data_IF_317105256068
#
_entry.id   IF_317105256068
#
_cell.length_a   1.000
_cell.length_b   1.000
_cell.length_c   1.000
_cell.angle_alpha   90.00
_cell.angle_beta   90.00
_cell.angle_gamma   90.00
#
_symmetry.space_group_name_H-M   'P 1'
#
loop_
_entity.id
_entity.type
_entity.pdbx_description
1 polymer ?
#
# COMPACT_ATOMS: atom_id res chain seq x y z
N UNK A 1 1.99 -16.89 -47.52
CA UNK A 1 1.08 -15.40 -47.06
C UNK A 1 1.27 -15.94 -46.09
N UNK A 2 1.66 -15.28 -44.92
CA UNK A 2 1.15 -15.06 -43.51
C UNK A 2 0.25 -14.00 -43.04
N UNK A 3 -0.84 -15.12 -42.36
CA UNK A 3 -2.03 -14.80 -42.15
C UNK A 3 -2.10 -13.85 -40.92
N UNK A 4 -2.90 -12.69 -40.79
CA UNK A 4 -2.70 -11.91 -39.89
C UNK A 4 -3.72 -12.72 -38.91
N UNK A 5 -3.28 -12.60 -36.90
CA UNK A 5 -3.91 -13.12 -36.62
C UNK A 5 -5.41 -12.98 -36.48
N UNK A 6 -6.04 -14.11 -36.54
CA UNK A 6 -7.28 -13.94 -36.86
C UNK A 6 -8.21 -13.12 -36.11
N UNK A 7 -8.53 -12.63 -34.42
CA UNK A 7 -8.57 -12.16 -33.58
C UNK A 7 -8.37 -10.46 -33.88
N UNK A 8 -7.29 -10.51 -34.92
CA UNK A 8 -7.28 -8.86 -35.21
C UNK A 8 -7.56 -8.47 -36.44
N UNK A 9 -8.14 -8.99 -36.89
CA UNK A 9 -8.69 -9.03 -38.49
C UNK A 9 -9.66 -8.14 -38.07
N UNK A 10 -9.48 -6.60 -38.82
CA UNK A 10 -10.73 -5.40 -38.92
C UNK A 10 -12.01 -6.38 -39.23
N UNK A 11 -11.99 -6.88 -39.95
CA UNK A 11 -13.24 -7.72 -40.21
C UNK A 11 -13.61 -8.33 -39.15
N UNK A 12 -13.09 -8.60 -38.24
CA UNK A 12 -14.09 -8.71 -36.96
C UNK A 12 -14.83 -8.09 -36.23
N UNK A 13 -14.28 -6.27 -36.16
CA UNK A 13 -14.98 -5.36 -35.70
C UNK A 13 -16.25 -5.07 -36.81
N UNK A 14 -16.70 -5.56 -38.12
CA UNK A 14 -17.54 -5.75 -38.93
C UNK A 14 -18.76 -7.14 -38.41
N UNK A 15 -18.37 -7.32 -37.53
CA UNK A 15 -19.44 -8.68 -36.70
C UNK A 15 -20.29 -7.73 -35.23
N UNK A 16 -19.64 -6.46 -34.66
CA UNK A 16 -20.23 -5.52 -34.00
C UNK A 16 -21.65 -4.99 -34.25
N UNK A 17 -22.31 -4.85 -33.36
CA UNK A 17 -23.49 -3.78 -33.68
C UNK A 17 -23.12 -2.71 -34.85
N UNK A 18 -23.99 -2.16 -35.53
CA UNK A 18 -24.31 -1.06 -36.44
C UNK A 18 -23.41 0.04 -35.57
N UNK A 19 -24.10 0.58 -34.40
CA UNK A 19 -24.06 1.84 -33.05
C UNK A 19 -22.70 1.56 -33.06
N UNK A 20 -22.46 0.28 -32.23
CA UNK A 20 -20.99 0.08 -31.56
C UNK A 20 -19.90 0.17 -32.80
N UNK A 21 -20.10 -0.73 -33.81
CA UNK A 21 -19.20 -0.47 -35.08
C UNK A 21 -18.47 0.88 -35.50
N UNK A 22 -19.47 1.78 -35.42
CA UNK A 22 -19.14 3.11 -35.73
C UNK A 22 -18.72 3.86 -35.07
N UNK A 23 -18.05 3.69 -33.59
CA UNK A 23 -17.89 4.31 -32.31
C UNK A 23 -16.51 3.49 -32.44
N UNK A 24 -16.28 2.41 -32.71
CA UNK A 24 -15.04 1.45 -32.52
C UNK A 24 -14.28 1.99 -33.78
N UNK A 25 -15.04 2.25 -34.84
CA UNK A 25 -14.64 2.61 -36.06
C UNK A 25 -13.85 4.18 -36.03
N UNK A 26 -14.69 4.48 -35.35
CA UNK A 26 -13.88 6.27 -35.19
C UNK A 26 -12.86 6.26 -34.23
N UNK A 27 -13.20 5.30 -33.11
CA UNK A 27 -11.77 5.37 -32.01
C UNK A 27 -10.87 4.54 -33.00
N UNK A 28 -10.51 3.82 -33.93
CA UNK A 28 -9.60 3.16 -34.54
C UNK A 28 -9.14 4.35 -35.51
N UNK A 29 -10.18 5.75 -35.72
CA UNK A 29 -9.31 6.48 -36.39
C UNK A 29 -8.90 7.71 -35.44
N UNK A 30 -8.68 7.13 -34.15
CA UNK A 30 -7.57 8.47 -33.41
C UNK A 30 -8.94 9.03 -32.76
N UNK A 31 -10.05 9.05 -32.73
CA UNK A 31 -11.28 9.33 -32.16
C UNK A 31 -11.04 9.29 -30.76
N UNK A 32 -10.63 9.85 -30.07
CA UNK A 32 -10.52 9.74 -28.43
C UNK A 32 -12.22 10.02 -27.44
N UNK A 33 -12.91 10.67 -28.24
CA UNK A 33 -13.98 10.83 -27.50
C UNK A 33 -14.79 9.43 -27.76
N UNK A 34 -14.76 8.91 -29.01
CA UNK A 34 -14.88 7.41 -29.34
C UNK A 34 -14.21 6.66 -28.79
N UNK A 35 -13.21 6.77 -28.74
CA UNK A 35 -12.42 5.78 -27.69
C UNK A 35 -12.87 5.51 -26.06
N UNK A 36 -13.07 6.67 -25.77
CA UNK A 36 -13.49 7.21 -24.47
C UNK A 36 -14.81 6.19 -24.12
N UNK A 37 -15.92 6.52 -25.06
CA UNK A 37 -17.26 6.07 -24.99
C UNK A 37 -17.14 4.50 -25.37
N UNK A 38 -16.53 3.95 -26.35
CA UNK A 38 -15.86 2.26 -26.49
C UNK A 38 -15.48 1.75 -25.17
N UNK A 39 -14.56 2.69 -24.59
CA UNK A 39 -14.10 1.77 -23.15
C UNK A 39 -15.32 1.63 -22.56
N UNK A 40 -16.04 3.00 -21.94
CA UNK A 40 -17.40 2.66 -21.03
C UNK A 40 -18.15 1.65 -21.73
N UNK A 41 -18.58 1.53 -22.96
CA UNK A 41 -19.38 0.26 -23.62
C UNK A 41 -18.79 -1.06 -23.34
N UNK A 42 -17.51 -1.46 -23.06
CA UNK A 42 -16.69 -2.43 -22.78
C UNK A 42 -17.17 -2.74 -21.33
N UNK A 43 -16.81 -1.56 -20.25
CA UNK A 43 -16.72 -1.94 -18.79
C UNK A 43 -18.41 -1.47 -18.47
N UNK A 44 -19.06 -1.20 -19.26
CA UNK A 44 -20.93 -1.51 -18.60
C UNK A 44 -22.00 -2.30 -19.72
N UNK A 45 -20.87 -3.16 -20.18
CA UNK A 45 -21.41 -4.81 -20.93
C UNK A 45 -20.43 -6.10 -20.50
N UNK A 46 -21.16 -6.42 -19.13
CA UNK A 46 -20.63 -7.89 -19.09
C UNK A 46 -21.06 -8.63 -20.73
N UNK A 47 -19.69 -8.26 -21.55
CA UNK A 47 -19.66 -8.68 -22.73
C UNK A 47 -19.14 -10.29 -22.74
N UNK A 48 -19.50 -11.28 -23.18
CA UNK A 48 -19.33 -12.84 -23.21
C UNK A 48 -18.01 -12.60 -23.92
N UNK A 49 -17.07 -14.20 -23.59
CA UNK A 49 -15.24 -13.58 -24.70
C UNK A 49 -15.34 -13.38 -26.29
N UNK A 50 -16.25 -14.05 -26.52
CA UNK A 50 -16.41 -13.94 -28.50
C UNK A 50 -16.50 -12.41 -28.46
N UNK A 51 -17.38 -11.80 -28.00
CA UNK A 51 -17.83 -10.25 -28.23
C UNK A 51 -16.59 -9.37 -27.80
N UNK A 52 -15.68 -10.03 -26.58
CA UNK A 52 -15.09 -9.06 -26.44
C UNK A 52 -13.27 -8.85 -27.07
N UNK A 53 -13.63 -10.23 -28.18
CA UNK A 53 -12.78 -10.55 -29.47
C UNK A 53 -13.21 -9.04 -30.28
N UNK A 54 -14.17 -8.94 -30.79
CA UNK A 54 -14.48 -8.24 -32.38
C UNK A 54 -14.06 -6.70 -31.51
N UNK A 55 -13.65 -5.98 -30.27
CA UNK A 55 -13.24 -5.18 -29.87
C UNK A 55 -11.55 -5.01 -30.31
N UNK A 56 -10.80 -6.15 -30.28
CA UNK A 56 -9.35 -6.21 -30.48
C UNK A 56 -8.72 -5.69 -31.22
N UNK A 57 -9.53 -5.29 -32.73
CA UNK A 57 -8.34 -4.38 -33.97
C UNK A 57 -8.43 -2.95 -33.59
N UNK A 58 -9.59 -2.83 -32.21
CA UNK A 58 -10.31 -1.12 -32.13
C UNK A 58 -9.54 -0.88 -31.26
N UNK A 59 -9.05 -2.05 -30.48
CA UNK A 59 -8.04 -1.60 -28.88
C UNK A 59 -6.33 -1.70 -29.92
N UNK A 60 -5.72 -2.25 -30.25
CA UNK A 60 -4.93 -2.37 -31.08
C UNK A 60 -4.85 -0.49 -31.55
N UNK A 61 -5.54 -0.83 -32.23
CA UNK A 61 -5.06 0.71 -32.76
C UNK A 61 -5.17 2.20 -31.95
N UNK A 62 -6.01 2.17 -31.12
CA UNK A 62 -5.97 3.00 -30.17
C UNK A 62 -4.66 3.07 -28.86
N UNK A 63 -3.96 1.98 -29.01
CA UNK A 63 -2.78 1.55 -27.70
C UNK A 63 -1.98 2.10 -29.59
N UNK A 64 -1.55 1.36 -30.67
CA UNK A 64 -0.75 2.08 -31.66
C UNK A 64 -1.36 2.42 -32.89
N UNK A 65 -1.62 3.07 -33.30
CA UNK A 65 -1.67 4.16 -34.89
C UNK A 65 -0.97 3.40 -36.04
N UNK A 66 0.04 2.48 -35.42
CA UNK A 66 0.84 1.52 -36.81
C UNK A 66 -0.16 0.63 -37.29
N UNK A 67 0.14 0.30 -38.53
CA UNK A 67 -0.29 -1.21 -39.38
C UNK A 67 -0.32 -2.20 -38.67
N UNK A 68 -1.29 -3.18 -38.31
CA UNK A 68 -1.32 -4.50 -37.53
C UNK A 68 0.30 -4.99 -38.40
N UNK A 69 0.95 -5.49 -37.44
CA UNK A 69 1.67 -6.23 -38.41
C UNK A 69 1.58 -7.63 -38.72
N UNK A 70 1.83 -7.78 -40.14
CA UNK A 70 1.30 -9.39 -40.77
C UNK A 70 1.66 -10.55 -40.20
N UNK A 71 1.14 -11.43 -39.74
CA UNK A 71 1.27 -12.85 -39.73
C UNK A 71 2.50 -13.11 -38.98
N UNK A 72 3.30 -13.94 -39.26
CA UNK A 72 4.12 -14.78 -37.81
C UNK A 72 5.62 -13.62 -37.91
N UNK A 73 5.23 -12.23 -37.94
CA UNK A 73 6.11 -10.75 -38.29
C UNK A 73 5.30 -11.05 -36.22
N UNK A 74 4.19 -11.07 -36.04
CA UNK A 74 3.46 -10.51 -34.99
C UNK A 74 3.95 -11.85 -33.58
N UNK A 75 3.98 -12.95 -34.29
CA UNK A 75 4.21 -14.01 -33.31
C UNK A 75 5.98 -14.11 -33.09
N UNK A 76 6.84 -13.10 -34.05
CA UNK A 76 8.51 -12.79 -33.86
C UNK A 76 8.29 -11.77 -32.67
N UNK A 77 7.61 -10.51 -32.90
CA UNK A 77 7.60 -9.35 -32.34
C UNK A 77 7.49 -10.10 -30.80
N UNK A 78 6.46 -11.10 -30.40
CA UNK A 78 6.05 -11.79 -29.25
C UNK A 78 6.63 -12.88 -28.78
N UNK A 79 7.70 -13.13 -29.54
CA UNK A 79 8.58 -14.24 -29.18
C UNK A 79 10.25 -13.60 -29.45
N UNK A 80 10.35 -13.03 -29.53
CA UNK A 80 11.81 -11.79 -29.55
C UNK A 80 12.22 -11.63 -28.40
N UNK A 81 12.73 -11.31 -27.68
CA UNK A 81 12.76 -10.65 -26.13
C UNK A 81 13.39 -9.44 -26.31
N UNK A 82 14.09 -8.80 -27.52
CA UNK A 82 14.92 -7.83 -27.57
C UNK A 82 14.26 -6.66 -28.67
N UNK A 83 13.99 -5.97 -28.45
CA UNK A 83 13.65 -4.90 -29.15
C UNK A 83 14.61 -3.64 -28.99
N UNK A 84 14.87 -2.65 -29.36
CA UNK A 84 15.44 -1.23 -29.61
C UNK A 84 14.48 -0.63 -29.32
N UNK A 85 14.74 0.39 -27.86
CA UNK A 85 13.72 1.25 -27.00
C UNK A 85 12.73 2.02 -27.80
N UNK A 86 13.27 2.59 -29.28
CA UNK A 86 12.91 3.77 -30.23
C UNK A 86 11.52 2.99 -30.80
N UNK A 87 11.19 1.49 -30.79
CA UNK A 87 10.31 1.09 -31.77
C UNK A 87 9.16 0.33 -31.01
N UNK A 88 9.30 0.28 -29.81
CA UNK A 88 8.10 -0.13 -29.06
C UNK A 88 6.73 0.30 -29.82
N UNK A 89 5.97 -0.12 -30.67
CA UNK A 89 5.02 -0.14 -31.28
C UNK A 89 3.70 -0.48 -30.33
N UNK A 90 2.63 0.39 -29.73
CA UNK A 90 2.20 0.43 -28.82
C UNK A 90 1.11 -0.64 -28.99
N UNK A 91 1.38 -1.25 -30.17
CA UNK A 91 0.86 -2.37 -30.76
C UNK A 91 0.84 -3.90 -30.05
N UNK A 92 2.33 -3.84 -29.58
CA UNK A 92 2.99 -4.73 -28.93
C UNK A 92 2.08 -4.82 -27.34
N UNK A 93 2.05 -3.21 -26.99
CA UNK A 93 1.27 -3.28 -25.66
C UNK A 93 -0.18 -3.24 -25.78
N UNK A 94 -0.61 -3.12 -26.83
CA UNK A 94 -1.92 -3.60 -27.48
C UNK A 94 -2.13 -4.93 -27.05
N UNK A 95 -1.89 -5.70 -27.97
CA UNK A 95 -1.33 -6.95 -28.10
C UNK A 95 -1.65 -8.19 -26.71
N UNK A 96 -0.37 -7.52 -26.00
CA UNK A 96 -0.40 -7.68 -24.56
C UNK A 96 -1.32 -7.46 -23.38
N UNK A 97 -1.73 -6.33 -23.91
CA UNK A 97 -2.82 -5.89 -23.47
C UNK A 97 -4.33 -6.99 -23.10
N UNK A 98 -4.71 -6.80 -24.81
CA UNK A 98 -5.68 -7.96 -24.92
C UNK A 98 -5.17 -9.78 -24.67
N UNK A 99 -3.97 -9.86 -24.43
CA UNK A 99 -3.57 -11.49 -24.34
C UNK A 99 -3.42 -11.31 -22.65
N UNK A 100 -3.71 -10.38 -21.53
CA UNK A 100 -4.07 -10.28 -20.39
C UNK A 100 -5.46 -10.57 -20.32
N UNK A 101 -6.07 -9.67 -21.01
CA UNK A 101 -7.61 -9.85 -21.33
C UNK A 101 -8.34 -11.40 -21.53
N UNK A 102 -7.48 -11.85 -22.04
CA UNK A 102 -7.89 -13.02 -22.70
C UNK A 102 -7.01 -14.02 -21.95
N UNK A 103 -6.00 -13.99 -21.30
CA UNK A 103 -5.12 -15.28 -20.28
C UNK A 103 -6.01 -15.25 -19.09
N UNK A 104 -6.54 -13.60 -18.86
CA UNK A 104 -7.46 -13.94 -17.17
C UNK A 104 -9.04 -14.54 -17.66
N UNK A 105 -9.33 -14.32 -18.80
CA UNK A 105 -10.83 -14.83 -18.79
C UNK A 105 -11.18 -16.40 -18.76
N UNK A 106 -10.29 -16.89 -18.22
CA UNK A 106 -10.33 -18.19 -17.73
C UNK A 106 -9.92 -19.28 -18.62
N UNK A 107 -9.85 -18.96 -20.11
CA UNK A 107 -9.71 -19.20 -21.36
C UNK A 107 -8.11 -20.10 -21.51
N UNK A 108 -7.24 -19.73 -20.72
CA UNK A 108 -5.69 -19.94 -21.01
C UNK A 108 -5.05 -20.60 -19.78
N UNK A 109 -5.54 -20.45 -18.89
CA UNK A 109 -5.01 -20.84 -17.55
C UNK A 109 -3.61 -20.58 -16.99
N UNK A 110 -3.29 -19.24 -16.97
CA UNK A 110 -2.05 -18.28 -17.05
C UNK A 110 -2.53 -17.96 -15.33
N UNK A 111 -0.87 -17.53 -14.65
CA UNK A 111 -0.93 -16.98 -13.27
C UNK A 111 -1.32 -15.53 -13.33
N UNK A 112 -1.52 -15.22 -12.11
CA UNK A 112 -1.87 -13.61 -11.75
C UNK A 112 -0.42 -12.76 -12.26
N UNK A 113 0.47 -14.16 -11.76
CA UNK A 113 1.86 -13.62 -11.59
C UNK A 113 2.94 -13.52 -13.02
N UNK A 114 1.97 -14.35 -14.02
CA UNK A 114 2.53 -13.77 -15.46
C UNK A 114 2.07 -12.81 -15.72
N UNK A 115 0.78 -12.64 -15.23
CA UNK A 115 -0.02 -11.40 -16.23
C UNK A 115 0.17 -9.96 -15.51
N UNK A 116 1.34 -9.85 -14.16
CA UNK A 116 1.84 -8.73 -13.50
C UNK A 116 3.00 -8.96 -13.86
N UNK A 117 3.69 -9.84 -14.41
CA UNK A 117 5.52 -9.51 -15.15
C UNK A 117 5.02 -8.81 -15.86
N UNK A 118 4.13 -9.07 -16.86
CA UNK A 118 3.60 -8.38 -18.10
C UNK A 118 3.31 -6.99 -18.48
N UNK A 119 2.59 -6.97 -17.52
CA UNK A 119 2.05 -5.76 -17.25
C UNK A 119 2.94 -4.68 -16.71
N UNK A 120 3.69 -4.88 -15.97
CA UNK A 120 5.09 -4.24 -15.09
C UNK A 120 6.38 -3.91 -16.49
N UNK A 121 6.63 -4.59 -17.05
CA UNK A 121 7.34 -4.81 -18.27
C UNK A 121 6.93 -3.87 -19.76
N UNK A 122 5.92 -3.33 -19.72
CA UNK A 122 4.63 -2.61 -20.21
C UNK A 122 4.69 -1.34 -19.65
N UNK A 123 4.69 -1.34 -18.63
CA UNK A 123 4.94 0.00 -17.36
C UNK A 123 6.47 0.97 -17.65
N UNK A 124 6.97 -0.39 -17.76
CA UNK A 124 8.73 -0.19 -18.16
C UNK A 124 9.06 0.47 -19.67
N UNK A 125 8.51 0.47 -20.34
CA UNK A 125 8.88 -0.03 -21.88
C UNK A 125 7.93 1.79 -22.05
N UNK A 126 6.65 1.41 -21.20
CA UNK A 126 5.95 2.96 -21.30
C UNK A 126 6.99 4.03 -21.21
N UNK A 127 7.23 4.02 -20.14
CA UNK A 127 8.29 4.76 -19.35
C UNK A 127 9.79 5.33 -20.59
N UNK A 128 9.98 4.23 -20.98
CA UNK A 128 11.08 4.65 -21.94
C UNK A 128 10.53 5.32 -23.41
N UNK A 129 9.25 5.48 -23.47
CA UNK A 129 8.47 5.96 -24.44
C UNK A 129 8.20 7.73 -23.86
N UNK A 130 8.73 8.61 -25.10
CA UNK A 130 8.56 9.45 -24.44
C UNK A 130 7.03 10.49 -24.49
N UNK A 131 6.08 9.86 -24.79
CA UNK A 131 5.15 10.09 -24.82
C UNK A 131 3.85 9.69 -23.96
N UNK A 132 3.47 10.46 -23.05
CA UNK A 132 2.32 10.80 -21.95
C UNK A 132 1.12 10.40 -21.88
N UNK A 133 0.38 9.97 -23.04
CA UNK A 133 -1.04 9.10 -23.53
C UNK A 133 -0.29 7.72 -23.60
N UNK A 134 0.21 7.20 -23.74
CA UNK A 134 0.53 5.85 -23.66
C UNK A 134 0.83 5.45 -22.40
N UNK A 135 1.30 6.18 -21.65
CA UNK A 135 1.33 6.22 -19.84
C UNK A 135 0.34 6.01 -19.46
N UNK A 136 -0.35 7.04 -19.57
CA UNK A 136 -1.88 7.05 -19.13
C UNK A 136 -3.05 6.04 -19.53
N UNK A 137 -2.88 5.41 -20.85
CA UNK A 137 -3.42 4.30 -21.04
C UNK A 137 -3.15 3.20 -20.45
N UNK A 138 -1.78 3.18 -20.26
CA UNK A 138 -1.58 1.62 -19.79
C UNK A 138 -1.75 1.46 -18.09
N UNK A 139 -1.78 2.76 -17.59
CA UNK A 139 -2.36 2.81 -16.09
C UNK A 139 -4.58 2.61 -16.33
N UNK A 140 -4.48 3.04 -17.16
CA UNK A 140 -5.75 2.74 -17.53
C UNK A 140 -6.46 1.43 -17.61
N UNK A 141 -5.42 0.70 -18.30
CA UNK A 141 -5.60 -0.65 -18.86
C UNK A 141 -5.75 -1.64 -17.06
N UNK A 142 -4.35 -1.54 -16.66
CA UNK A 142 -3.59 -2.49 -15.58
C UNK A 142 -4.70 -1.64 -13.99
N UNK A 143 -5.54 -0.37 -13.70
CA UNK A 143 -6.39 -0.44 -13.12
C UNK A 143 -8.09 -1.33 -13.47
N UNK A 144 -8.22 -1.72 -14.65
CA UNK A 144 -9.42 -2.19 -15.60
C UNK A 144 -9.46 -3.47 -14.71
N UNK A 145 -8.04 -4.28 -14.78
CA UNK A 145 -7.86 -5.73 -13.80
C UNK A 145 -7.82 -5.47 -12.69
N UNK A 146 -7.31 -4.05 -11.82
CA UNK A 146 -7.57 -4.44 -10.19
C UNK A 146 -8.94 -4.37 -9.94
N UNK A 147 -9.92 -3.42 -10.51
CA UNK A 147 -10.79 -3.35 -10.59
C UNK A 147 -12.23 -4.65 -10.09
N UNK A 148 -11.72 -5.62 -10.94
CA UNK A 148 -13.12 -6.80 -10.54
C UNK A 148 -12.53 -7.39 -9.68
N UNK A 149 -13.61 -7.48 -8.68
CA UNK A 149 -13.61 -7.58 -7.12
C UNK A 149 -13.00 -9.48 -6.62
N UNK A 150 -13.19 -10.17 -7.64
CA UNK A 150 -12.66 -11.59 -7.18
C UNK A 150 -11.09 -11.76 -7.69
N UNK A 151 -10.62 -10.85 -8.71
CA UNK A 151 -9.47 -10.63 -9.34
C UNK A 151 -8.74 -9.75 -8.39
N UNK A 152 -9.35 -8.64 -7.83
CA UNK A 152 -8.40 -7.87 -7.01
C UNK A 152 -7.22 -7.75 -5.94
N UNK A 153 -7.57 -8.76 -5.15
CA UNK A 153 -6.77 -9.29 -4.14
C UNK A 153 -5.49 -10.20 -4.79
N UNK A 154 -5.93 -11.21 -5.40
CA UNK A 154 -4.57 -12.15 -5.84
C UNK A 154 -3.64 -11.14 -7.01
N UNK A 155 -4.67 -10.22 -8.11
CA UNK A 155 -3.54 -9.20 -9.29
C UNK A 155 -2.72 -8.59 -8.43
N UNK A 156 -3.42 -8.12 -7.15
CA UNK A 156 -2.88 -6.60 -6.41
C UNK A 156 -1.68 -7.69 -6.00
N UNK A 157 -1.95 -8.36 -5.00
CA UNK A 157 -0.66 -9.61 -4.55
C UNK A 157 0.12 -9.71 -5.46
N UNK A 158 -0.28 -10.39 -6.57
CA UNK A 158 0.73 -10.26 -8.08
C UNK A 158 1.83 -9.19 -8.65
N UNK A 159 1.09 -8.42 -8.78
CA UNK A 159 1.75 -6.86 -9.07
C UNK A 159 2.95 -5.75 -8.11
N UNK A 160 2.10 -6.17 -6.64
CA UNK A 160 3.24 -6.10 -5.64
C UNK A 160 4.66 -6.95 -5.79
N UNK A 161 4.82 -8.29 -5.65
CA UNK A 161 5.76 -9.70 -5.69
C UNK A 161 6.20 -9.58 -7.20
N UNK A 162 5.87 -8.82 -8.07
CA UNK A 162 6.51 -8.44 -9.49
C UNK A 162 7.74 -7.52 -9.46
N UNK A 163 7.16 -6.56 -8.43
CA UNK A 163 7.39 -5.09 -8.86
C UNK A 163 7.23 -3.97 -9.25
N UNK A 164 6.56 -3.88 -8.92
CA UNK A 164 5.29 -2.60 -10.31
C UNK A 164 5.06 -1.23 -9.22
N UNK A 165 5.67 -1.49 -7.96
CA UNK A 165 5.83 0.05 -7.05
C UNK A 165 6.75 1.09 -8.23
N UNK A 166 7.86 0.67 -8.20
CA UNK A 166 8.86 1.36 -8.51
C UNK A 166 8.39 1.92 -9.97
N UNK A 167 8.55 1.14 -10.93
CA UNK A 167 7.72 1.85 -12.16
C UNK A 167 6.66 2.48 -12.56
N UNK A 168 5.77 2.30 -11.15
CA UNK A 168 4.16 3.11 -10.76
C UNK A 168 4.85 4.55 -10.47
N UNK A 169 5.80 4.60 -9.31
CA UNK A 169 5.74 5.77 -8.94
C UNK A 169 6.56 6.51 -10.47
N UNK A 170 7.46 6.29 -10.71
CA UNK A 170 8.32 6.80 -12.11
C UNK A 170 7.20 7.14 -13.10
N UNK A 171 6.46 6.66 -12.98
CA UNK A 171 5.29 6.86 -14.29
C UNK A 171 4.48 7.91 -14.17
N UNK A 172 3.81 8.12 -12.84
CA UNK A 172 3.12 8.97 -12.07
C UNK A 172 4.38 10.51 -11.71
N UNK A 173 5.52 10.44 -11.86
CA UNK A 173 6.01 11.51 -11.21
C UNK A 173 6.90 12.20 -12.88
N UNK A 174 6.28 10.76 -13.88
CA UNK A 174 7.02 11.77 -14.92
C UNK A 174 5.19 12.31 -15.62
N UNK A 175 3.91 11.37 -15.64
CA UNK A 175 2.85 12.37 -16.12
C UNK A 175 2.77 13.59 -15.07
N UNK A 176 3.08 14.00 -14.21
CA UNK A 176 3.15 15.09 -13.12
C UNK A 176 3.76 16.31 -13.87
N UNK A 177 4.77 16.16 -14.28
CA UNK A 177 5.64 16.93 -14.87
C UNK A 177 5.08 17.52 -16.50
N UNK A 178 3.84 16.79 -17.33
CA UNK A 178 3.10 16.73 -18.12
C UNK A 178 1.79 17.62 -18.20
N UNK A 179 1.45 19.09 -19.09
CA UNK A 179 0.61 19.97 -18.79
C UNK A 179 -0.77 19.42 -19.61
N UNK A 180 -0.85 17.85 -20.22
CA UNK A 180 -1.64 17.62 -20.90
C UNK A 180 -2.71 17.12 -20.17
N UNK A 181 -3.97 17.40 -20.86
CA UNK A 181 -5.25 16.94 -19.59
C UNK A 181 -5.93 15.57 -19.31
N UNK A 182 -4.82 14.62 -20.54
CA UNK A 182 -4.76 12.83 -20.62
C UNK A 182 -3.82 12.78 -19.68
N UNK A 183 -2.59 13.25 -19.18
CA UNK A 183 -1.71 12.90 -18.33
C UNK A 183 -2.60 12.68 -16.70
N UNK A 184 -3.15 14.07 -16.06
CA UNK A 184 -4.48 14.44 -15.09
C UNK A 184 -5.31 13.15 -15.04
N UNK A 185 -5.63 12.27 -16.02
CA UNK A 185 -6.34 11.34 -16.09
C UNK A 185 -5.42 10.07 -15.74
N UNK A 186 -4.24 9.88 -16.44
CA UNK A 186 -3.24 8.82 -15.70
C UNK A 186 -2.87 9.09 -14.13
N UNK A 187 -2.77 10.05 -14.17
CA UNK A 187 -2.13 10.30 -12.22
C UNK A 187 -3.40 9.57 -11.68
N UNK A 188 -4.44 9.82 -12.12
CA UNK A 188 -5.88 9.73 -11.35
C UNK A 188 -5.46 8.03 -11.20
N UNK A 189 -5.54 7.22 -12.51
CA UNK A 189 -5.79 6.19 -12.41
C UNK A 189 -4.40 5.07 -11.53
N UNK A 190 -3.19 5.75 -11.84
CA UNK A 190 -2.16 5.12 -11.01
C UNK A 190 -1.99 5.51 -9.40
N UNK A 191 -2.61 6.52 -8.73
CA UNK A 191 -3.01 6.42 -7.75
C UNK A 191 -4.35 5.84 -7.33
N UNK A 192 -5.08 5.45 -7.93
CA UNK A 192 -5.95 4.39 -7.98
C UNK A 192 -5.26 2.67 -7.77
N UNK A 193 -4.17 2.26 -8.80
CA UNK A 193 -3.75 1.47 -8.77
C UNK A 193 -2.63 1.34 -7.37
N UNK A 194 -2.21 2.49 -7.24
CA UNK A 194 -1.15 2.58 -5.67
C UNK A 194 -1.78 1.99 -4.71
N UNK A 195 -3.48 2.81 -4.15
CA UNK A 195 -4.34 2.25 -3.40
C UNK A 195 -4.66 0.99 -2.82
N UNK A 196 -4.82 0.60 -4.42
CA UNK A 196 -4.85 -1.37 -4.58
C UNK A 196 -3.72 -2.10 -3.95
N UNK A 197 -2.58 -1.26 -3.99
CA UNK A 197 -1.58 -2.22 -3.80
C UNK A 197 -1.00 -2.26 -2.52
N UNK A 198 -1.20 -0.68 -2.06
CA UNK A 198 -1.24 -1.02 -0.35
C UNK A 198 -2.36 -0.62 0.37
N UNK A 199 -3.45 -1.78 -0.19
CA UNK A 199 -4.20 -2.74 0.87
C UNK A 199 -3.76 -4.32 0.78
N UNK A 200 -2.92 -4.43 -0.10
CA UNK A 200 -2.27 -6.02 -0.03
C UNK A 200 -1.33 -5.70 1.38
N UNK A 201 -1.04 -7.00 2.17
CA UNK A 201 -0.29 -7.22 3.12
C UNK A 201 0.96 -8.04 2.51
N UNK A 202 2.00 -7.59 2.96
CA UNK A 202 2.63 -6.32 4.06
C UNK A 202 3.00 -5.21 3.75
N UNK A 203 1.88 -4.57 4.02
CA UNK A 203 1.24 -2.86 3.63
C UNK A 203 2.92 -1.65 3.59
N UNK A 204 3.44 -2.00 4.61
CA UNK A 204 4.43 -1.61 5.37
C UNK A 204 5.72 -1.64 4.72
N UNK A 205 5.53 -2.86 3.74
CA UNK A 205 7.17 -2.68 3.03
C UNK A 205 6.36 -2.13 1.57
N UNK A 206 5.40 -2.38 0.92
CA UNK A 206 4.92 -1.57 -0.08
C UNK A 206 5.05 -0.35 0.37
N UNK A 207 4.93 -0.05 1.19
CA UNK A 207 4.35 1.42 1.65
C UNK A 207 6.34 1.96 1.61
N UNK A 208 6.64 1.46 2.37
CA UNK A 208 8.92 1.67 2.39
C UNK A 208 9.33 1.76 1.29
N UNK A 209 9.00 0.81 0.29
CA UNK A 209 9.24 0.79 -1.27
C UNK A 209 8.50 2.18 -1.90
N UNK A 210 7.24 2.31 -1.98
CA UNK A 210 6.84 3.60 -2.54
C UNK A 210 7.11 5.09 -2.21
N UNK A 211 7.98 4.94 -0.92
CA UNK A 211 8.68 6.36 -0.64
C UNK A 211 9.93 6.34 -0.93
N UNK A 212 10.81 5.27 -1.01
CA UNK A 212 12.19 5.58 -1.62
C UNK A 212 12.12 5.59 -3.15
N UNK A 213 10.97 5.25 -3.98
CA UNK A 213 10.88 5.51 -5.23
C UNK A 213 10.17 6.80 -5.51
N UNK A 214 10.12 7.49 -4.76
CA UNK A 214 10.17 8.92 -4.68
C UNK A 214 8.30 9.69 -4.32
N UNK A 215 7.61 8.89 -3.89
CA UNK A 215 6.15 8.87 -3.94
C UNK A 215 5.91 10.14 -2.93
N UNK A 216 6.62 10.90 -2.21
CA UNK A 216 6.92 12.13 -1.61
C UNK A 216 6.46 13.17 -2.58
N UNK A 217 7.53 13.14 -3.46
CA UNK A 217 7.85 14.40 -4.46
C UNK A 217 6.60 14.48 -5.42
N UNK A 218 6.00 13.02 -5.98
CA UNK A 218 5.00 12.97 -6.61
C UNK A 218 3.65 13.55 -5.82
N UNK A 219 3.32 12.92 -5.03
CA UNK A 219 1.95 13.90 -3.64
C UNK A 219 2.48 15.58 -4.07
N UNK A 220 3.62 15.97 -3.18
CA UNK A 220 3.45 17.23 -3.48
C UNK A 220 3.51 18.13 -4.61
N UNK A 221 4.09 17.66 -5.81
CA UNK A 221 3.87 17.73 -7.35
C UNK A 221 2.24 17.96 -7.76
N UNK A 222 1.39 16.81 -7.66
CA UNK A 222 0.57 17.01 -7.88
C UNK A 222 -0.41 17.84 -6.93
N UNK A 223 -0.02 18.00 -5.75
CA UNK A 223 -1.00 19.02 -5.14
C UNK A 223 -1.37 20.01 -5.62
N UNK A 224 0.09 20.38 -6.62
CA UNK A 224 0.22 21.95 -6.93
C UNK A 224 -0.73 21.83 -7.80
N UNK A 225 -0.51 21.14 -9.04
CA UNK A 225 -0.75 20.79 -10.41
C UNK A 225 -1.71 20.28 -10.88
N UNK A 226 -2.78 19.74 -9.67
CA UNK A 226 -3.60 19.17 -10.01
C UNK A 226 -5.26 19.39 -9.58
N UNK A 227 -5.86 20.30 -10.01
CA UNK A 227 -7.09 20.92 -9.49
C UNK A 227 -8.22 19.77 -9.41
N UNK A 228 -7.86 18.60 -9.56
CA UNK A 228 -9.00 17.33 -9.65
C UNK A 228 -9.38 17.07 -8.48
N UNK A 229 -10.82 16.80 -7.96
CA UNK A 229 -11.15 16.63 -6.33
C UNK A 229 -10.72 15.19 -6.28
N UNK A 230 -11.13 14.35 -7.27
CA UNK A 230 -10.62 12.66 -7.45
C UNK A 230 -9.27 12.33 -7.04
N UNK A 231 -8.13 13.06 -7.19
CA UNK A 231 -6.75 13.49 -7.65
C UNK A 231 -6.72 13.61 -5.97
N UNK A 232 -7.14 14.62 -5.60
CA UNK A 232 -6.83 15.40 -4.05
C UNK A 232 -7.30 14.04 -3.13
N UNK A 233 -8.07 13.38 -2.97
CA UNK A 233 -9.04 12.37 -2.01
C UNK A 233 -7.49 11.48 -1.96
N UNK A 234 -7.35 10.93 -3.06
CA UNK A 234 -6.38 9.73 -3.05
C UNK A 234 -5.17 10.72 -2.08
N UNK A 235 -4.95 11.63 -2.31
CA UNK A 235 -3.79 12.60 -1.47
C UNK A 235 -3.74 12.63 0.23
N UNK A 236 -5.25 12.90 0.31
CA UNK A 236 -5.57 13.51 1.87
C UNK A 236 -5.54 11.65 2.19
N UNK A 237 -6.05 10.58 1.23
CA UNK A 237 -6.17 9.40 1.71
C UNK A 237 -4.40 8.75 2.51
N UNK A 238 -3.78 9.10 1.75
CA UNK A 238 -2.18 8.98 1.81
C UNK A 238 -1.70 9.67 2.85
N UNK A 239 -1.15 11.27 2.76
CA UNK A 239 -0.70 11.64 3.63
C UNK A 239 -1.70 11.73 4.98
N UNK A 240 -3.25 11.81 4.64
CA UNK A 240 -4.02 11.46 6.88
C UNK A 240 -4.01 9.95 7.10
N UNK A 241 -3.53 9.29 6.20
CA UNK A 241 -4.48 7.80 6.45
C UNK A 241 -3.19 6.74 6.70
N UNK A 242 -2.54 6.90 5.32
CA UNK A 242 -1.78 5.28 4.99
C UNK A 242 -0.24 6.11 6.12
N UNK A 243 0.26 6.62 5.42
CA UNK A 243 1.74 6.97 6.10
C UNK A 243 1.38 7.43 6.97
N UNK A 244 0.62 8.34 7.96
CA UNK A 244 0.57 8.06 9.91
C UNK A 244 0.77 6.62 10.42
N UNK A 245 -0.40 6.11 9.85
CA UNK A 245 -1.00 4.57 10.01
C UNK A 245 0.61 3.86 10.55
N UNK A 246 2.04 3.92 9.37
CA UNK A 246 2.60 2.95 8.90
C UNK A 246 3.97 3.15 9.32
N UNK A 247 3.59 4.24 10.22
CA UNK A 247 4.80 5.04 10.38
C UNK A 247 5.75 4.51 11.74
N UNK A 248 4.33 3.22 12.62
CA UNK A 248 4.51 2.43 13.32
C UNK A 248 6.01 1.08 12.94
N UNK A 249 6.11 0.99 11.75
CA UNK A 249 7.07 0.50 11.24
C UNK A 249 8.38 0.99 10.74
N UNK A 250 9.41 -0.18 11.61
CA UNK A 250 10.79 0.34 11.44
C UNK A 250 10.91 0.26 9.94
N UNK A 251 10.52 -0.60 8.87
CA UNK A 251 11.27 -0.36 7.43
C UNK A 251 10.28 1.03 6.94
N UNK A 252 9.35 1.64 7.61
CA UNK A 252 8.68 2.98 6.57
C UNK A 252 9.54 4.20 7.41
N UNK A 253 9.77 4.72 8.62
CA UNK A 253 10.43 5.07 9.44
C UNK A 253 11.85 5.69 8.97
N UNK A 254 12.27 4.47 8.63
CA UNK A 254 14.06 4.34 7.64
C UNK A 254 13.76 4.20 6.31
N UNK A 255 12.99 4.15 5.77
CA UNK A 255 12.18 5.35 4.72
C UNK A 255 12.28 6.28 4.41
N UNK A 256 11.31 6.92 5.40
CA UNK A 256 11.03 8.09 5.54
C UNK A 256 12.41 9.57 6.05
N UNK A 257 13.27 8.51 7.07
CA UNK A 257 15.05 9.31 7.04
C UNK A 257 15.18 9.32 6.64
N UNK A 258 15.50 8.45 5.13
CA UNK A 258 16.43 8.67 4.21
C UNK A 258 15.55 9.71 2.99
N UNK A 259 14.10 9.99 3.02
CA UNK A 259 13.87 10.53 1.68
C UNK A 259 12.85 11.67 2.15
N UNK A 260 12.43 11.98 3.27
CA UNK A 260 11.61 13.06 3.74
C UNK A 260 12.16 14.57 3.67
N UNK A 261 13.65 14.60 3.93
CA UNK A 261 14.48 15.78 3.90
C UNK A 261 14.35 16.75 2.62
N UNK A 262 14.74 15.35 1.68
CA UNK A 262 14.24 15.91 0.53
C UNK A 262 13.24 16.47 -0.26
N UNK A 263 12.28 15.47 0.30
CA UNK A 263 10.80 15.96 -0.04
C UNK A 263 10.72 17.01 0.54
N UNK A 264 10.81 17.52 1.79
CA UNK A 264 10.16 18.64 2.86
C UNK A 264 11.46 19.80 1.68
N UNK A 265 12.59 19.65 1.25
CA UNK A 265 12.93 20.78 0.54
C UNK A 265 12.27 21.01 -0.77
N UNK A 266 12.33 20.18 -1.51
CA UNK A 266 11.50 19.79 -2.59
C UNK A 266 10.30 21.05 -2.61
N UNK A 267 9.27 20.47 -1.52
CA UNK A 267 8.05 21.04 -1.43
C UNK A 267 8.46 22.52 -0.95
N UNK A 268 9.23 23.32 -0.16
CA UNK A 268 9.32 24.27 -0.31
C UNK A 268 10.05 25.30 -1.44
N UNK A 269 10.25 24.73 -2.60
CA UNK A 269 10.66 25.49 -3.76
C UNK A 269 9.39 25.78 -4.66
N UNK A 270 8.43 24.74 -4.46
CA UNK A 270 7.33 24.73 -5.15
C UNK A 270 6.37 25.98 -4.95
N UNK A 271 6.08 26.77 -5.65
CA UNK A 271 5.31 27.94 -5.21
C UNK A 271 4.24 27.26 -5.45
N UNK A 272 3.01 27.98 -4.49
CA UNK A 272 1.69 27.84 -3.93
C UNK A 272 1.60 26.66 -3.44
N UNK A 273 2.69 25.65 -2.83
CA UNK A 273 1.96 24.43 -2.47
C UNK A 273 1.72 25.18 -0.56
N UNK A 274 2.37 25.62 0.00
CA UNK A 274 2.08 26.38 1.22
C UNK A 274 0.68 27.01 0.94
N UNK A 275 -0.16 27.12 0.12
CA UNK A 275 -1.35 27.49 -0.03
C UNK A 275 -2.70 26.34 -0.28
N UNK A 276 -2.04 25.00 -0.71
CA UNK A 276 -2.82 24.04 -0.86
C UNK A 276 -3.60 23.60 0.49
N UNK A 277 -4.47 22.91 0.43
CA UNK A 277 -5.20 22.47 1.32
C UNK A 277 -4.46 21.15 2.13
N UNK A 278 -3.94 20.34 1.45
CA UNK A 278 -2.94 19.47 2.05
C UNK A 278 -1.81 19.95 2.97
N UNK A 279 -1.22 21.09 2.98
CA UNK A 279 -0.04 21.64 3.49
C UNK A 279 -0.39 21.62 5.22
N UNK A 280 -1.60 21.59 6.10
CA UNK A 280 -1.67 21.73 7.25
C UNK A 280 -1.37 20.11 7.35
N UNK A 281 -2.04 18.87 6.63
CA UNK A 281 -1.56 17.56 6.85
C UNK A 281 -0.10 17.22 6.54
N UNK A 282 0.23 18.22 5.85
CA UNK A 282 1.97 17.75 5.37
C UNK A 282 2.87 17.78 6.19
N UNK A 283 2.58 19.00 7.33
CA UNK A 283 3.15 19.40 8.32
C UNK A 283 3.32 18.49 9.47
N UNK A 284 1.43 18.17 9.73
CA UNK A 284 0.94 17.13 11.28
C UNK A 284 1.94 16.16 10.72
N UNK A 285 2.12 15.63 9.11
CA UNK A 285 3.23 14.14 8.89
C UNK A 285 4.25 14.49 9.36
N UNK A 286 4.93 15.51 8.84
CA UNK A 286 6.18 16.01 9.31
C UNK A 286 6.45 15.61 10.72
N UNK A 287 5.70 16.64 11.13
CA UNK A 287 6.20 16.59 12.89
C UNK A 287 6.18 14.92 13.55
N UNK A 288 5.27 14.57 12.47
CA UNK A 288 5.21 13.01 13.53
C UNK A 288 6.45 12.30 12.95
N UNK A 289 6.71 12.17 11.50
CA UNK A 289 7.96 11.58 10.85
C UNK A 289 9.56 11.73 11.46
N UNK A 290 9.52 13.70 11.99
CA UNK A 290 10.38 13.66 12.66
C UNK A 290 10.25 13.13 14.25
N UNK A 291 9.57 13.21 14.87
CA UNK A 291 9.28 12.34 16.20
C UNK A 291 9.51 10.91 16.05
N UNK A 292 9.28 10.46 15.65
CA UNK A 292 9.29 8.59 14.96
C UNK A 292 10.85 8.15 14.71
N UNK A 293 11.50 9.33 13.91
CA UNK A 293 12.94 9.38 13.43
C UNK A 293 13.79 9.73 14.90
N UNK A 294 13.26 10.38 15.52
CA UNK A 294 13.85 10.64 17.35
C UNK A 294 13.63 9.30 17.79
N UNK A 295 12.93 8.70 18.26
CA UNK A 295 12.85 7.39 18.56
C UNK A 295 13.41 6.11 18.09
N UNK A 296 13.37 6.05 16.78
CA UNK A 296 14.77 5.53 15.95
C UNK A 296 15.97 5.85 15.90
N UNK A 297 16.34 6.96 16.52
CA UNK A 297 17.81 7.16 16.60
C UNK A 297 18.29 6.83 18.08
N UNK A 298 17.25 7.20 19.02
CA UNK A 298 17.19 6.71 20.07
C UNK A 298 17.65 5.32 20.64
N UNK A 299 16.85 4.43 19.79
CA UNK A 299 16.68 3.14 19.57
C UNK A 299 17.99 2.45 19.00
N UNK A 300 18.86 2.72 17.80
CA UNK A 300 19.81 2.82 17.14
C UNK A 300 21.05 2.04 18.50
N UNK A 301 21.07 3.78 18.48
CA UNK A 301 22.18 4.23 19.63
C UNK A 301 22.23 3.64 20.74
N UNK A 302 21.39 2.92 21.34
CA UNK A 302 20.99 2.32 22.75
C UNK A 302 21.66 1.04 22.59
N UNK A 303 21.55 0.23 21.42
CA UNK A 303 21.27 -1.05 21.13
C UNK A 303 19.89 -2.28 21.37
N UNK A 304 20.18 -2.69 20.86
CA UNK A 304 19.05 -3.97 20.92
C UNK A 304 18.57 -3.80 22.75
N UNK A 305 17.79 -4.49 22.93
CA UNK A 305 16.62 -3.36 23.77
C UNK A 305 17.01 -2.91 25.07
N UNK A 306 16.59 -1.80 25.41
CA UNK A 306 17.21 -1.14 26.75
C UNK A 306 16.65 -2.53 27.82
N UNK A 307 16.41 -1.82 29.08
CA UNK A 307 16.40 -2.98 30.06
C UNK A 307 14.96 -3.34 30.08
N UNK A 308 14.49 -4.62 30.43
CA UNK A 308 13.26 -4.77 30.65
C UNK A 308 12.98 -4.76 32.17
N UNK A 309 11.82 -4.86 31.99
CA UNK A 309 11.25 -4.59 33.67
C UNK A 309 10.56 -6.24 34.11
N UNK A 310 10.97 -6.78 35.09
CA UNK A 310 10.11 -7.73 35.19
C UNK A 310 8.65 -7.84 35.71
N UNK A 311 7.98 -8.00 34.83
CA UNK A 311 6.15 -8.36 35.00
C UNK A 311 5.99 -8.41 36.33
N UNK A 312 6.13 -9.07 37.49
CA UNK A 312 5.94 -9.01 38.69
C UNK A 312 6.43 -7.86 39.64
N UNK A 313 7.60 -7.96 39.70
CA UNK A 313 8.47 -7.36 41.14
C UNK A 313 9.19 -5.38 40.26
N UNK A 314 9.10 -5.74 38.86
CA UNK A 314 9.32 -4.27 38.02
C UNK A 314 10.59 -4.36 38.31
N UNK A 315 11.86 -5.18 38.97
CA UNK A 315 13.18 -4.91 38.83
C UNK A 315 13.55 -4.76 37.09
N UNK A 316 14.59 -3.93 36.65
CA UNK A 316 15.05 -3.62 35.75
C UNK A 316 16.57 -4.80 35.25
N UNK A 317 16.57 -5.40 34.09
CA UNK A 317 17.80 -6.05 33.78
C UNK A 317 18.22 -5.73 32.50
N UNK A 318 18.91 -6.38 32.01
CA UNK A 318 19.15 -6.80 30.32
C UNK A 318 18.69 -7.84 30.23
N UNK A 319 17.97 -7.17 29.07
CA UNK A 319 17.30 -8.66 28.58
C UNK A 319 17.36 -9.90 28.38
N UNK A 320 18.45 -10.58 28.19
CA UNK A 320 19.24 -11.76 28.17
C UNK A 320 19.33 -11.86 29.64
N UNK A 321 18.76 -11.26 31.08
CA UNK A 321 19.24 -12.00 32.28
C UNK A 321 17.68 -12.68 32.53
N UNK A 322 16.52 -12.33 31.68
CA UNK A 322 15.13 -12.15 32.04
C UNK A 322 14.76 -13.40 31.18
N UNK A 323 13.88 -14.37 32.24
CA UNK A 323 12.90 -15.43 31.47
C UNK A 323 12.22 -15.50 30.54
N UNK A 324 11.84 -15.71 30.12
CA UNK A 324 10.94 -15.34 28.69
C UNK A 324 9.31 -16.53 29.26
N UNK A 325 8.29 -15.65 29.41
CA UNK A 325 7.01 -17.00 29.29
C UNK A 325 7.40 -17.93 28.14
N UNK A 326 7.42 -19.21 28.53
CA UNK A 326 6.30 -20.00 27.10
C UNK A 326 6.01 -19.91 26.75
N UNK A 327 4.62 -19.49 27.23
CA UNK A 327 2.65 -19.80 26.57
C UNK A 327 3.34 -18.45 25.84
N UNK A 328 3.29 -16.96 25.93
CA UNK A 328 2.70 -16.29 25.34
C UNK A 328 4.05 -15.26 24.77
N UNK A 329 5.31 -16.35 25.22
CA UNK A 329 6.48 -15.25 25.21
C UNK A 329 6.62 -13.79 24.54
N UNK A 330 5.97 -13.17 25.78
CA UNK A 330 5.75 -11.54 25.82
C UNK A 330 6.29 -11.19 27.02
N UNK A 331 6.03 -11.56 28.03
CA UNK A 331 5.99 -11.20 29.13
C UNK A 331 7.60 -11.72 29.85
N UNK A 332 8.45 -10.69 30.39
CA UNK A 332 9.59 -11.14 31.05
C UNK A 332 9.76 -11.02 32.30
N UNK A 333 10.91 -12.06 33.20
CA UNK A 333 10.58 -12.81 34.71
C UNK A 333 11.88 -12.38 35.04
N UNK A 334 12.45 -11.88 35.70
CA UNK A 334 13.66 -11.62 36.53
C UNK A 334 14.08 -13.09 37.06
N UNK A 335 13.29 -14.05 37.83
CA UNK A 335 13.00 -15.11 38.18
C UNK A 335 12.25 -16.08 37.67
N UNK A 336 12.05 -17.24 37.87
CA UNK A 336 10.81 -18.15 38.04
C UNK A 336 9.98 -18.09 38.99
N UNK A 337 10.07 -17.30 39.97
CA UNK A 337 9.43 -17.27 41.30
C UNK A 337 8.71 -16.13 41.28
N UNK A 338 9.57 -15.06 40.47
CA UNK A 338 8.24 -14.13 39.80
C UNK A 338 7.86 -14.15 38.75
N UNK A 339 7.87 -15.35 37.64
CA UNK A 339 6.79 -16.01 37.24
C UNK A 339 5.55 -17.16 37.75
N UNK A 340 5.90 -17.68 38.50
CA UNK A 340 5.10 -18.62 39.33
C UNK A 340 3.70 -17.37 40.11
N UNK A 341 4.89 -16.72 40.71
CA UNK A 341 3.56 -15.36 41.51
C UNK A 341 3.04 -15.01 40.92
N UNK A 342 3.03 -14.21 39.37
CA UNK A 342 2.61 -13.63 38.72
C UNK A 342 1.82 -14.32 38.05
N UNK A 343 1.35 -15.72 37.75
CA UNK A 343 0.99 -16.82 37.23
C UNK A 343 -0.38 -17.01 38.16
N UNK A 344 -0.26 -17.11 39.21
CA UNK A 344 -1.52 -17.60 40.06
C UNK A 344 -1.80 -16.16 39.80
N UNK A 345 -1.29 -14.85 40.14
CA UNK A 345 -1.91 -13.74 40.56
C UNK A 345 -2.93 -12.73 39.39
N UNK A 346 -2.37 -13.14 38.05
CA UNK A 346 -3.21 -12.55 36.92
C UNK A 346 -2.55 -12.98 35.42
N UNK A 347 -1.20 -13.54 35.12
CA UNK A 347 -1.05 -13.74 34.20
C UNK A 347 -1.79 -14.96 33.37
N UNK A 348 -2.08 -16.01 34.31
CA UNK A 348 -3.02 -17.07 33.94
C UNK A 348 -4.21 -16.58 32.35
N UNK A 349 -4.86 -15.70 33.25
CA UNK A 349 -5.92 -15.35 32.56
C UNK A 349 -5.28 -14.06 31.12
N UNK A 350 -4.32 -13.57 31.28
CA UNK A 350 -3.84 -12.73 30.26
C UNK A 350 -2.86 -13.56 29.37
N UNK A 351 -2.30 -14.53 29.93
CA UNK A 351 -1.48 -15.80 29.20
C UNK A 351 -1.78 -16.09 27.56
N UNK A 352 -3.06 -16.64 27.47
CA UNK A 352 -4.03 -17.11 25.98
C UNK A 352 -3.77 -15.51 25.32
N UNK A 353 -4.36 -15.05 26.22
CA UNK A 353 -4.73 -13.52 25.09
C UNK A 353 -3.63 -12.75 24.33
N UNK A 354 -2.24 -13.24 25.04
CA UNK A 354 -1.11 -12.22 24.71
C UNK A 354 -0.59 -13.77 23.74
N UNK A 355 -0.79 -15.02 23.82
CA UNK A 355 -0.31 -16.28 23.12
C UNK A 355 -0.83 -16.44 21.71
N UNK A 356 -2.53 -15.73 21.40
CA UNK A 356 -2.95 -15.52 20.15
C UNK A 356 -2.96 -14.27 19.53
N UNK A 357 -2.18 -13.48 19.95
CA UNK A 357 -1.30 -12.43 19.39
C UNK A 357 -0.02 -13.39 18.28
N UNK A 358 0.18 -14.03 18.34
CA UNK A 358 1.18 -14.93 17.69
C UNK A 358 1.00 -14.04 16.07
N UNK A 359 0.35 -13.61 15.64
CA UNK A 359 -0.18 -13.09 13.94
C UNK A 359 1.24 -11.77 13.86
N UNK A 360 1.66 -11.11 14.90
CA UNK A 360 2.79 -10.18 15.26
C UNK A 360 3.95 -11.25 15.24
N UNK A 361 4.38 -12.08 15.94
CA UNK A 361 5.46 -12.67 15.59
C UNK A 361 5.83 -13.30 14.43
N UNK A 362 4.76 -14.09 13.62
CA UNK A 362 5.25 -14.54 12.11
C UNK A 362 5.75 -14.02 10.81
N UNK A 363 5.18 -12.37 11.50
CA UNK A 363 5.24 -11.79 9.58
C UNK A 363 6.29 -10.65 10.54
N UNK A 364 6.67 -10.48 11.61
CA UNK A 364 7.82 -9.46 11.81
C UNK A 364 9.59 -9.78 11.90
N UNK A 365 10.09 -8.61 11.56
CA UNK A 365 11.87 -9.17 11.55
C UNK A 365 11.87 -8.92 12.57
N UNK A 366 12.98 -9.16 13.43
CA UNK A 366 13.72 -8.94 14.96
C UNK A 366 13.86 -7.35 15.07
N UNK A 367 14.43 -6.42 13.91
CA UNK A 367 14.23 -5.15 14.34
C UNK A 367 12.88 -4.86 13.91
N UNK A 368 12.05 -5.09 13.64
CA UNK A 368 10.63 -4.20 13.44
C UNK A 368 10.11 -4.50 14.81
N UNK A 369 10.33 -5.65 15.73
CA UNK A 369 9.48 -5.93 17.12
C UNK A 369 10.54 -5.08 17.65
N UNK A 370 11.84 -4.51 17.81
CA UNK A 370 12.38 -4.04 18.45
C UNK A 370 12.13 -1.90 18.35
N UNK A 371 11.87 -2.30 16.93
CA UNK A 371 11.35 -0.20 16.93
C UNK A 371 10.13 -0.51 17.23
N UNK A 372 9.05 -1.57 17.35
CA UNK A 372 7.84 -1.15 17.62
C UNK A 372 7.72 -0.77 19.44
N UNK A 373 8.57 -1.61 19.68
CA UNK A 373 8.45 -2.05 21.62
C UNK A 373 9.32 -0.54 21.62
N UNK A 374 10.38 -0.04 21.36
CA UNK A 374 10.91 1.09 21.42
C UNK A 374 10.36 2.34 21.55
N UNK A 375 8.66 2.03 20.53
CA UNK A 375 7.87 3.26 19.85
C UNK A 375 6.77 3.30 21.10
N UNK A 376 6.11 1.89 21.73
CA UNK A 376 5.71 1.77 22.47
C UNK A 376 5.85 2.47 23.77
N UNK A 377 7.00 2.28 24.54
CA UNK A 377 7.57 2.72 25.55
C UNK A 377 8.21 4.50 25.17
N UNK A 378 8.34 4.85 24.75
CA UNK A 378 8.65 6.19 23.96
C UNK A 378 6.86 7.15 24.20
N UNK A 379 6.21 6.44 23.55
CA UNK A 379 4.48 7.40 23.28
C UNK A 379 3.61 6.98 24.52
N UNK A 380 4.13 5.85 25.42
CA UNK A 380 3.72 5.52 26.99
C UNK A 380 4.06 6.18 28.06
N UNK A 381 5.52 6.47 28.19
CA UNK A 381 6.37 7.88 28.79
C UNK A 381 5.70 9.21 28.46
N UNK A 382 5.26 9.56 27.17
CA UNK A 382 5.13 10.86 26.45
C UNK A 382 3.25 10.98 27.10
N UNK A 383 2.57 9.82 26.85
CA UNK A 383 0.92 9.95 27.34
C UNK A 383 0.75 9.54 29.09
N UNK A 384 2.28 9.21 29.99
CA UNK A 384 1.58 8.43 30.93
C UNK A 384 1.05 9.10 32.13
N UNK A 385 0.92 10.64 32.23
CA UNK A 385 -0.11 11.11 32.89
C UNK A 385 -1.56 11.18 32.56
N UNK A 386 -1.75 11.17 31.15
CA UNK A 386 -3.39 10.49 30.58
C UNK A 386 -3.77 9.59 30.70
N UNK A 387 -2.90 8.20 30.75
CA UNK A 387 -3.06 7.14 30.80
C UNK A 387 -2.90 6.88 32.27
N UNK A 388 -2.53 7.26 33.25
CA UNK A 388 -2.84 7.92 34.70
C UNK A 388 -4.02 7.80 34.97
N UNK A 389 -4.41 8.93 34.43
CA UNK A 389 -6.24 9.75 34.69
C UNK A 389 -7.08 8.99 34.33
N UNK A 390 -6.64 8.56 32.87
CA UNK A 390 -7.82 7.46 32.41
C UNK A 390 -7.92 5.72 33.25
N UNK A 391 -7.11 5.23 33.74
CA UNK A 391 -6.85 4.23 34.37
C UNK A 391 -7.48 4.53 35.84
N UNK A 392 -7.21 5.65 36.74
CA UNK A 392 -8.15 6.42 37.65
C UNK A 392 -9.60 5.76 37.84
N UNK A 393 -9.66 6.82 36.73
CA UNK A 393 -11.22 7.10 36.17
C UNK A 393 -11.88 5.64 35.79
N UNK A 394 -11.23 4.99 35.05
CA UNK A 394 -11.52 3.17 34.70
C UNK A 394 -11.84 2.37 35.98
N UNK A 395 -10.88 2.98 37.12
CA UNK A 395 -11.12 1.72 38.63
C UNK A 395 -12.04 2.39 39.20
N UNK A 396 -12.15 3.33 38.98
CA UNK A 396 -13.22 4.35 39.75
C UNK A 396 -15.22 4.00 39.53
N UNK A 397 -15.07 3.90 38.20
CA UNK A 397 -16.02 3.74 37.29
C UNK A 397 -16.58 1.89 37.21
N UNK A 398 -15.47 1.24 37.75
CA UNK A 398 -15.97 -0.21 37.67
C UNK A 398 -15.29 -0.69 39.22
N UNK A 399 -15.62 -0.83 40.28
CA UNK A 399 -15.36 -1.14 41.17
C UNK A 399 -14.90 -2.52 41.61
N UNK A 400 -15.48 -3.31 40.71
CA UNK A 400 -16.30 -4.47 40.80
C UNK A 400 -15.07 -5.65 39.56
N UNK A 401 -14.37 -4.39 38.63
CA UNK A 401 -13.33 -5.32 38.02
C UNK A 401 -11.93 -5.05 38.88
N UNK A 402 -11.74 -6.57 38.52
CA UNK A 402 -10.08 -6.56 39.23
C UNK A 402 -8.92 -6.12 39.30
N UNK A 403 -8.26 -5.66 40.02
CA UNK A 403 -6.96 -4.71 39.57
C UNK A 403 -6.03 -4.65 38.99
N UNK A 404 -6.58 -5.69 37.73
CA UNK A 404 -5.56 -6.21 36.44
C UNK A 404 -6.63 -5.29 35.27
N UNK A 405 -5.98 -4.63 34.74
CA UNK A 405 -6.59 -3.76 33.07
C UNK A 405 -5.42 -3.28 32.51
N UNK A 406 -5.80 -3.30 31.49
CA UNK A 406 -4.99 -3.19 30.09
C UNK A 406 -4.96 -1.52 29.79
N UNK A 407 -3.85 -0.97 29.12
CA UNK A 407 -3.61 0.29 28.15
C UNK A 407 -3.47 0.06 27.06
N UNK A 408 -4.07 0.23 26.01
CA UNK A 408 -4.23 -0.33 24.64
C UNK A 408 -3.84 1.33 23.99
N UNK A 409 -2.73 0.80 23.40
CA UNK A 409 -2.14 2.19 22.60
C UNK A 409 -2.95 1.97 21.18
N UNK A 410 -3.58 2.68 20.34
CA UNK A 410 -4.45 2.54 19.21
C UNK A 410 -3.78 3.60 17.95
N UNK A 411 -2.75 2.80 17.27
CA UNK A 411 -2.11 3.79 16.36
C UNK A 411 -2.99 3.70 14.74
N UNK A 412 -4.19 3.36 14.92
CA UNK A 412 -4.85 3.25 13.35
C UNK A 412 -4.62 4.63 12.83
N UNK A 413 -4.79 5.89 13.57
CA UNK A 413 -4.59 7.30 13.09
C UNK A 413 -2.65 7.43 12.91
N UNK A 414 -2.00 6.69 13.47
CA UNK A 414 -0.53 6.61 13.64
C UNK A 414 -0.16 8.09 14.38
N UNK A 415 -0.49 8.57 15.44
CA UNK A 415 -1.18 8.66 16.81
C UNK A 415 -1.42 8.10 17.77
N UNK A 416 -0.86 7.60 18.59
CA UNK A 416 -1.27 6.54 19.72
C UNK A 416 -2.51 7.32 20.44
N UNK A 417 -3.79 6.46 20.52
CA UNK A 417 -4.78 6.88 21.52
C UNK A 417 -4.84 5.94 22.42
N UNK A 418 -4.89 6.35 23.45
CA UNK A 418 -4.76 5.24 24.99
C UNK A 418 -5.97 5.10 25.46
N UNK A 419 -6.80 4.03 25.74
CA UNK A 419 -7.64 3.21 26.28
C UNK A 419 -7.51 2.16 27.35
N UNK A 420 -8.25 2.28 28.09
CA UNK A 420 -7.90 1.57 29.56
C UNK A 420 -9.31 0.19 29.49
N UNK A 421 -9.04 -0.92 28.91
CA UNK A 421 -9.70 -1.85 28.80
C UNK A 421 -9.40 -3.07 29.98
N UNK A 422 -10.61 -3.61 30.37
CA UNK A 422 -10.84 -4.96 30.88
C UNK A 422 -10.11 -6.15 30.45
N UNK A 423 -9.68 -7.53 31.11
CA UNK A 423 -9.35 -8.50 30.67
C UNK A 423 -10.67 -9.27 29.80
N UNK A 424 -12.04 -8.72 29.94
CA UNK A 424 -12.82 -9.56 29.22
C UNK A 424 -13.48 -8.64 27.86
N UNK A 425 -12.77 -7.22 27.79
CA UNK A 425 -12.97 -5.96 26.39
C UNK A 425 -11.67 -6.74 25.45
N UNK A 426 -10.90 -7.04 26.35
CA UNK A 426 -9.73 -7.28 25.45
C UNK A 426 -9.49 -8.75 24.18
N UNK A 427 -10.23 -9.87 24.99
CA UNK A 427 -11.11 -10.94 24.51
C UNK A 427 -11.61 -10.76 23.08
N UNK A 428 -12.62 -9.36 23.16
CA UNK A 428 -13.52 -9.25 22.03
C UNK A 428 -13.16 -8.25 21.16
N UNK A 429 -11.64 -7.82 21.19
CA UNK A 429 -11.08 -7.16 19.90
C UNK A 429 -10.90 -7.83 18.81
N UNK A 430 -10.54 -7.12 17.54
CA UNK A 430 -9.66 -8.14 16.27
C UNK A 430 -8.70 -7.78 16.56
N UNK A 431 -7.90 -8.38 16.64
CA UNK A 431 -6.40 -8.14 16.91
C UNK A 431 -5.39 -7.32 15.52
N UNK A 432 -6.06 -7.35 14.53
CA UNK A 432 -5.33 -6.87 13.20
C UNK A 432 -5.55 -5.49 13.15
N UNK A 433 -5.51 -4.59 14.19
CA UNK A 433 -5.20 -3.40 14.21
C UNK A 433 -4.00 -3.12 15.18
N UNK A 434 -3.20 -2.13 14.60
CA UNK A 434 -1.67 -2.44 15.08
C UNK A 434 -2.08 -1.71 16.90
N UNK A 435 -2.47 -3.10 17.70
CA UNK A 435 -2.41 -2.47 19.31
C UNK A 435 -1.20 -2.66 19.94
N UNK A 436 -1.01 -1.81 20.85
CA UNK A 436 0.10 -2.07 22.18
C UNK A 436 -0.57 -2.21 23.44
N UNK A 437 -0.33 -3.40 23.89
CA UNK A 437 -1.21 -3.70 24.82
C UNK A 437 -0.06 -3.14 26.16
N UNK A 438 -0.04 -2.69 27.17
CA UNK A 438 0.69 -2.35 28.36
C UNK A 438 -0.24 -2.62 29.68
N UNK A 439 0.34 -3.51 30.72
CA UNK A 439 -0.66 -4.15 31.72
C UNK A 439 -0.55 -3.15 33.22
N UNK A 440 -1.11 -2.39 33.19
CA UNK A 440 -1.30 -1.68 34.35
C UNK A 440 -1.68 -2.03 35.59
N UNK A 441 -1.40 -1.93 37.02
CA UNK A 441 -1.56 -2.86 38.07
C UNK A 441 -2.17 -1.36 38.75
N UNK A 442 -2.88 -1.26 39.81
CA UNK A 442 -3.23 -0.43 40.79
C UNK A 442 -2.01 -0.91 42.03
N UNK A 443 -1.93 -0.20 43.42
CA UNK A 443 -1.56 0.62 43.73
C UNK A 443 0.34 1.58 43.23
N UNK A 444 0.13 0.73 42.20
CA UNK A 444 2.09 0.47 41.92
C UNK A 444 2.54 1.75 40.88
N UNK A 445 0.72 2.27 40.06
CA UNK A 445 1.24 3.15 39.06
C UNK A 445 2.23 4.57 39.43
N UNK A 446 2.80 5.04 40.77
CA UNK A 446 3.43 5.64 41.08
C UNK A 446 4.81 5.56 41.20
N UNK A 447 5.28 4.25 41.21
CA UNK A 447 6.82 3.35 40.91
C UNK A 447 7.72 3.66 39.77
N UNK A 448 6.82 4.19 38.78
CA UNK A 448 8.14 4.26 37.95
C UNK A 448 8.58 5.97 37.32
#
# INVERSE_FOLDING_TARGET
MSTIHKALLFQNTLRLPLSTRRIALAAAKGSLQDASAMLAMIQSQSLAPPEAELFLPVLYVLLDPSPIPEGDALERIITTETFPPSSISCAAVALDALRALIMVSSIWGGSYGDLASMVIKHISIGLACREPYKRAMLLTFVLHFSRKADVHEGFSSALISSGIIEPLISTLDSLTNTTEHIAQTGVSRGFKILRACLQVEPIHLTVAKAVRAGLLRVIISCAVKSPQEDVRSEFNWLVITVLPRTLVFHAVVVAMRDCFGDARAAAAQIDGFSTTDLFPSWNALGDLVDYRIGVLNSWESTGMPGPSACNHCGNTKAIKEFKRCAGCERTYYCSSECQRIDWRVSHRAACPILSHNSFFNKSFTRRERGFIHALIDADHARLRFQTCFDSVCFMHSHPETPLTFFVQLDYTNGRPVPSVLSTSNLAKRPLFQIHAIVVGRGPYLCRY
#
